data_IF_575407941761
#
_entry.id   IF_575407941761
#
_cell.length_a   1.000
_cell.length_b   1.000
_cell.length_c   1.000
_cell.angle_alpha   90.00
_cell.angle_beta   90.00
_cell.angle_gamma   90.00
#
_symmetry.space_group_name_H-M   'P 1'
#
loop_
_entity.id
_entity.type
_entity.pdbx_description
1 polymer ?
#
# COMPACT_ATOMS: atom_id res chain seq x y z
N UNK A 1 6.21 13.93 -24.17
CA UNK A 1 7.61 13.72 -24.19
C UNK A 1 7.96 12.67 -25.53
N UNK A 2 9.00 13.22 -26.20
CA UNK A 2 9.24 12.18 -27.16
C UNK A 2 10.48 11.48 -26.99
N UNK A 3 10.82 10.02 -27.31
CA UNK A 3 11.74 9.44 -26.88
C UNK A 3 12.49 9.12 -28.39
N UNK A 4 13.73 9.54 -28.68
CA UNK A 4 14.59 9.28 -29.77
C UNK A 4 15.23 7.87 -29.95
N UNK A 5 15.78 7.21 -30.47
CA UNK A 5 16.73 6.06 -30.68
C UNK A 5 18.02 6.40 -30.32
N UNK A 6 18.97 5.78 -29.68
CA UNK A 6 20.21 5.58 -28.92
C UNK A 6 20.96 4.77 -29.02
N UNK A 7 22.13 4.82 -29.55
CA UNK A 7 22.82 3.77 -30.03
C UNK A 7 23.19 2.92 -28.37
N UNK A 8 23.42 3.26 -27.25
CA UNK A 8 23.91 2.92 -26.04
C UNK A 8 23.36 3.37 -24.85
N UNK A 9 23.47 2.60 -23.84
CA UNK A 9 22.88 3.10 -22.72
C UNK A 9 24.14 3.04 -21.75
N UNK A 10 24.39 4.10 -21.12
CA UNK A 10 26.00 3.65 -20.10
C UNK A 10 25.70 4.43 -18.67
N UNK A 11 25.51 3.90 -17.48
CA UNK A 11 25.04 4.57 -16.42
C UNK A 11 25.17 3.93 -15.12
N UNK A 12 25.12 4.00 -13.82
CA UNK A 12 24.57 3.57 -12.58
C UNK A 12 23.39 4.29 -12.07
N UNK A 13 22.27 3.50 -11.61
CA UNK A 13 21.24 4.88 -11.17
C UNK A 13 21.05 3.55 -9.90
N UNK A 14 20.28 4.36 -8.66
CA UNK A 14 19.68 4.02 -8.27
C UNK A 14 18.46 3.57 -7.78
N UNK A 15 17.63 1.90 -8.29
CA UNK A 15 16.27 2.47 -8.62
C UNK A 15 15.00 2.46 -7.91
N UNK A 16 14.34 3.20 -8.38
CA UNK A 16 13.37 3.52 -7.05
C UNK A 16 12.77 1.76 -6.72
N UNK A 17 12.14 2.02 -5.20
CA UNK A 17 11.80 1.26 -3.79
C UNK A 17 11.12 0.33 -4.76
N UNK A 18 10.92 -1.08 -4.24
CA UNK A 18 10.07 -2.39 -4.79
C UNK A 18 8.57 -1.62 -4.37
N UNK A 19 7.46 -1.69 -4.99
CA UNK A 19 6.02 -1.11 -5.13
C UNK A 19 5.62 -2.66 -4.03
N UNK A 20 5.78 -3.37 -4.38
CA UNK A 20 5.33 -5.22 -3.70
C UNK A 20 6.20 -4.93 -2.58
N UNK A 21 6.97 -5.16 -1.97
CA UNK A 21 7.53 -4.97 -1.01
C UNK A 21 6.70 -3.19 0.29
N UNK A 22 6.88 -2.78 -0.52
CA UNK A 22 5.92 -1.41 0.20
C UNK A 22 4.96 -1.78 0.47
N UNK A 23 4.13 -2.64 -0.27
CA UNK A 23 2.54 -3.00 0.26
C UNK A 23 2.27 -4.02 1.21
N UNK A 24 3.65 -4.91 1.53
CA UNK A 24 3.35 -5.82 2.20
C UNK A 24 4.22 -5.67 3.95
N UNK A 25 5.56 -4.67 3.51
CA UNK A 25 5.46 -3.68 4.73
C UNK A 25 4.68 -3.01 5.73
N UNK A 26 3.29 -2.53 4.60
CA UNK A 26 2.77 -1.63 5.42
C UNK A 26 1.58 -2.69 6.19
N UNK A 27 1.12 -3.75 5.40
CA UNK A 27 0.27 -4.91 5.32
C UNK A 27 0.48 -5.50 6.73
N UNK A 28 1.92 -6.17 6.51
CA UNK A 28 1.95 -7.06 7.79
C UNK A 28 2.66 -5.84 9.15
N UNK A 29 2.93 -4.46 9.03
CA UNK A 29 2.73 -3.71 10.50
C UNK A 29 1.64 -3.35 11.14
N UNK A 30 0.65 -3.22 9.79
CA UNK A 30 -0.77 -3.32 10.52
C UNK A 30 -1.27 -4.55 11.30
N UNK A 31 -0.58 -6.07 10.54
CA UNK A 31 -1.00 -6.85 11.70
C UNK A 31 -0.22 -6.87 13.34
N UNK A 32 1.13 -6.82 12.91
CA UNK A 32 2.28 -6.70 14.04
C UNK A 32 1.62 -5.65 14.93
N UNK A 33 0.37 -4.63 14.92
CA UNK A 33 0.52 -3.11 15.58
C UNK A 33 1.49 -2.19 15.38
N UNK A 34 2.28 -2.32 15.19
CA UNK A 34 3.30 -1.15 15.15
C UNK A 34 4.45 -1.61 14.03
N UNK A 35 5.39 -0.65 13.80
CA UNK A 35 6.46 -1.05 12.49
C UNK A 35 6.78 -0.21 12.20
N UNK A 36 8.14 0.18 11.88
CA UNK A 36 8.88 1.17 11.15
C UNK A 36 9.32 1.09 9.82
N UNK A 37 8.95 1.35 8.91
CA UNK A 37 9.20 1.25 7.21
C UNK A 37 10.15 1.90 6.65
N UNK A 38 11.19 1.69 6.24
CA UNK A 38 12.54 2.71 5.76
C UNK A 38 12.04 2.71 3.95
N UNK A 39 12.95 3.57 3.48
CA UNK A 39 12.57 3.97 1.80
C UNK A 39 11.55 3.13 1.51
N UNK A 40 10.15 3.57 1.46
CA UNK A 40 9.16 2.80 0.92
C UNK A 40 8.99 3.93 -0.74
N UNK A 41 8.26 3.34 -1.48
CA UNK A 41 7.77 3.60 -2.59
C UNK A 41 6.73 4.53 -2.40
N UNK A 42 6.58 5.77 -3.09
CA UNK A 42 5.45 6.49 -2.78
C UNK A 42 5.22 6.46 -4.04
N UNK A 43 3.49 5.63 -4.49
CA UNK A 43 2.92 5.72 -5.71
C UNK A 43 1.41 5.46 -5.27
N UNK A 44 0.32 5.90 -6.64
CA UNK A 44 -0.64 5.82 -6.21
C UNK A 44 -1.21 4.63 -5.57
N UNK A 45 -0.50 3.77 -6.04
CA UNK A 45 -0.82 2.08 -5.16
C UNK A 45 -0.63 1.73 -3.99
N UNK A 46 0.60 2.47 -3.18
CA UNK A 46 0.84 2.57 -1.80
C UNK A 46 0.45 3.42 -1.19
N UNK A 47 0.15 4.52 -1.73
CA UNK A 47 -1.12 5.65 -1.26
C UNK A 47 -2.35 4.69 -1.02
N UNK A 48 -3.12 4.70 -1.65
CA UNK A 48 -4.50 3.45 -1.56
C UNK A 48 -3.85 2.44 -0.03
N UNK A 49 -2.87 1.80 -0.30
CA UNK A 49 -2.42 1.20 1.04
C UNK A 49 -2.50 1.98 2.26
N UNK A 50 -1.72 3.25 2.02
CA UNK A 50 -1.66 4.37 3.77
C UNK A 50 -3.09 4.22 3.83
N UNK A 51 -4.22 4.15 2.81
CA UNK A 51 -5.89 5.02 3.06
C UNK A 51 -6.75 3.91 3.34
N UNK A 52 -6.45 2.45 2.93
CA UNK A 52 -7.02 1.42 3.40
C UNK A 52 -6.43 1.11 4.98
N UNK A 53 -5.70 1.33 4.87
CA UNK A 53 -4.87 1.09 6.44
C UNK A 53 -5.10 2.00 7.68
N UNK A 54 -5.39 3.55 7.02
CA UNK A 54 -6.01 4.18 7.63
C UNK A 54 -7.54 3.92 8.04
N UNK A 55 -7.79 4.02 7.16
CA UNK A 55 -9.49 3.71 7.32
C UNK A 55 -10.51 2.55 8.57
N UNK A 56 -9.23 1.32 8.45
CA UNK A 56 -9.06 0.31 9.09
C UNK A 56 -8.43 0.45 10.69
N UNK A 57 -7.91 1.65 11.11
CA UNK A 57 -7.72 2.09 12.36
C UNK A 57 -6.45 2.85 12.28
N UNK A 58 -5.48 2.31 11.76
CA UNK A 58 -3.88 2.27 11.91
C UNK A 58 -3.39 4.16 11.92
N UNK A 59 -2.83 4.17 12.93
CA UNK A 59 -2.07 5.35 12.81
C UNK A 59 -0.99 5.32 12.05
N UNK A 60 -1.06 5.55 10.97
CA UNK A 60 0.27 5.53 9.97
C UNK A 60 0.71 6.58 9.83
N UNK A 61 1.59 6.98 9.03
CA UNK A 61 2.81 7.57 8.40
C UNK A 61 3.52 6.85 6.88
N UNK A 62 4.48 7.06 6.08
CA UNK A 62 5.53 7.10 5.54
C UNK A 62 6.98 6.10 5.78
N UNK A 63 6.88 6.35 7.53
CA UNK A 63 7.70 6.21 8.60
C UNK A 63 7.20 4.61 9.03
N UNK A 64 6.15 4.26 8.62
CA UNK A 64 5.41 3.16 9.52
C UNK A 64 4.12 3.51 10.53
N UNK A 65 3.63 2.47 11.10
CA UNK A 65 2.82 2.44 12.21
C UNK A 65 3.08 2.47 12.99
N UNK A 66 2.29 3.19 14.04
CA UNK A 66 2.25 3.63 15.45
C UNK A 66 1.58 2.99 16.14
N UNK A 67 -0.11 2.80 16.03
CA UNK A 67 -0.62 1.78 16.58
C UNK A 67 -1.99 1.25 15.40
N UNK A 68 -2.08 0.43 16.08
CA UNK A 68 -3.77 0.13 15.08
C UNK A 68 -4.41 0.12 16.41
N UNK A 69 -5.96 0.07 15.84
CA UNK A 69 -7.56 0.10 16.71
C UNK A 69 -8.18 -0.55 15.54
N UNK A 70 -7.98 -2.33 15.00
CA UNK A 70 -8.85 -2.52 14.04
C UNK A 70 -10.45 -2.36 14.25
N UNK A 71 -10.89 -1.34 13.09
CA UNK A 71 -12.24 -1.57 12.87
C UNK A 71 -12.76 -1.71 11.62
N UNK A 72 -14.09 -2.15 11.17
CA UNK A 72 -14.72 -2.11 9.65
C UNK A 72 -14.50 -0.93 9.22
N UNK A 73 -14.74 -1.46 7.82
CA UNK A 73 -14.78 0.20 7.11
C UNK A 73 -15.09 0.14 5.62
N UNK A 74 -14.93 1.17 4.78
CA UNK A 74 -15.15 1.59 3.24
C UNK A 74 -14.14 1.72 2.52
N UNK A 75 -13.35 0.64 2.15
CA UNK A 75 -11.90 0.40 2.01
C UNK A 75 -12.06 0.90 0.11
N UNK A 76 -11.12 1.89 -0.62
CA UNK A 76 -11.13 2.59 -2.08
C UNK A 76 -9.47 1.60 -2.16
N UNK A 77 -9.54 0.54 -2.52
CA UNK A 77 -8.52 0.04 -3.10
C UNK A 77 -7.91 0.87 -4.21
N UNK A 78 -8.70 1.83 -4.95
CA UNK A 78 -8.15 2.34 -6.60
C UNK A 78 -8.17 1.78 -7.23
N UNK A 79 -7.17 1.20 -8.27
CA UNK A 79 -6.30 0.70 -9.43
C UNK A 79 -5.54 -0.64 -8.74
N UNK A 80 -5.23 -0.62 -7.65
CA UNK A 80 -4.41 -1.14 -7.08
C UNK A 80 -5.11 -2.94 -6.66
N UNK A 81 -4.87 -3.38 -7.49
CA UNK A 81 -4.82 -5.09 -6.68
C UNK A 81 -4.61 -5.67 -5.90
N UNK A 82 -2.97 -5.47 -5.40
CA UNK A 82 -1.96 -5.70 -4.59
C UNK A 82 -3.22 -5.08 -2.98
N UNK A 83 -3.27 -3.78 -2.88
CA UNK A 83 -4.22 -3.38 -2.18
C UNK A 83 -5.47 -3.86 -1.88
N UNK A 84 -6.13 -4.49 -2.87
CA UNK A 84 -7.35 -4.83 -2.47
C UNK A 84 -7.68 -6.39 -2.08
N UNK A 85 -6.56 -7.26 -2.46
CA UNK A 85 -6.13 -8.57 -2.19
C UNK A 85 -5.87 -8.38 -0.76
N UNK A 86 -4.64 -7.66 -0.27
CA UNK A 86 -4.56 -7.65 0.94
C UNK A 86 -5.29 -7.06 1.61
N UNK A 87 -6.47 -6.14 1.63
CA UNK A 87 -7.56 -5.70 2.55
C UNK A 87 -8.49 -6.69 3.01
N UNK A 88 -8.50 -7.51 1.74
CA UNK A 88 -9.69 -8.59 1.81
C UNK A 88 -8.70 -9.55 2.90
N UNK A 89 -7.83 -9.89 2.97
CA UNK A 89 -7.06 -10.88 3.88
C UNK A 89 -7.22 -10.07 5.24
N UNK A 90 -6.46 -9.05 5.57
CA UNK A 90 -6.88 -8.29 7.14
C UNK A 90 -8.23 -8.28 7.68
N UNK A 91 -8.88 -7.36 6.13
CA UNK A 91 -10.53 -6.82 6.50
C UNK A 91 -11.07 -8.51 7.63
N UNK A 92 -10.90 -9.43 7.44
CA UNK A 92 -11.35 -10.76 7.65
C UNK A 92 -11.58 -10.95 8.52
N UNK A 93 -10.31 -10.62 9.74
CA UNK A 93 -9.84 -10.72 10.83
C UNK A 93 -10.37 -9.74 11.49
N UNK A 94 -11.32 -8.68 11.40
CA UNK A 94 -11.83 -7.83 11.84
C UNK A 94 -13.35 -7.62 11.80
N UNK A 95 -14.15 -7.81 13.42
CA UNK A 95 -15.54 -8.12 13.08
C UNK A 95 -16.43 -7.26 13.06
N UNK A 96 -17.38 -7.20 12.51
CA UNK A 96 -18.00 -6.77 11.04
C UNK A 96 -18.23 -6.78 9.81
N UNK A 97 -18.46 -6.19 9.27
CA UNK A 97 -18.45 -6.00 7.61
C UNK A 97 -17.39 -4.96 6.92
N UNK A 98 -16.42 -5.34 6.10
CA UNK A 98 -15.58 -4.58 5.39
C UNK A 98 -16.81 -4.47 3.91
N UNK A 99 -16.55 -3.44 3.21
CA UNK A 99 -16.30 -2.97 1.78
C UNK A 99 -15.57 -2.70 1.43
N UNK A 100 -15.10 -3.38 -0.06
CA UNK A 100 -13.47 -3.38 -0.23
C UNK A 100 -14.44 -3.21 -1.53
N UNK A 101 -13.86 -2.06 -2.53
CA UNK A 101 -14.13 -1.63 -3.63
C UNK A 101 -12.92 -1.07 -4.29
N UNK A 102 -12.97 -0.78 -5.47
CA UNK A 102 -11.90 0.20 -6.53
C UNK A 102 -12.71 0.85 -7.47
N UNK A 103 -11.67 1.22 -8.37
CA UNK A 103 -11.67 1.66 -9.81
C UNK A 103 -12.51 0.38 -10.77
N UNK A 104 -13.52 0.59 -11.95
CA UNK A 104 -13.74 -0.09 -12.68
C UNK A 104 -12.36 -0.99 -13.61
N UNK A 105 -11.39 -0.67 -13.63
CA UNK A 105 -10.57 -1.49 -14.15
C UNK A 105 -9.50 -2.14 -13.08
N UNK A 106 -10.01 -2.23 -11.64
CA UNK A 106 -9.57 -2.65 -10.46
C UNK A 106 -9.30 -4.26 -10.92
#
# INVERSE_FOLDING_TARGET
MIIEPVEEVRGRIEAPPSKSYTHRAFFTGFISGKMKVKNPLRCDDTEATIEVLRMLGAKISWGGIEYVNPHPGRLNARKSGATARFSLGVSSQILGTTLVNGSPQL
#
